data_IF_430000610836
#
_entry.id   IF_430000610836
#
_cell.length_a   1.000
_cell.length_b   1.000
_cell.length_c   1.000
_cell.angle_alpha   90.00
_cell.angle_beta   90.00
_cell.angle_gamma   90.00
#
_symmetry.space_group_name_H-M   'P 1'
#
loop_
_entity.id
_entity.type
_entity.pdbx_description
1 polymer ?
#
# COMPACT_ATOMS: atom_id res chain seq x y z
N UNK A 1 21.42 23.06 -4.40
CA UNK A 1 19.43 23.18 -4.79
C UNK A 1 19.87 22.56 -5.96
N UNK A 2 19.71 21.46 -6.70
CA UNK A 2 19.25 21.15 -8.19
C UNK A 2 17.81 21.34 -8.62
N UNK A 3 17.62 22.63 -9.26
CA UNK A 3 16.44 22.92 -9.82
C UNK A 3 15.69 21.97 -10.74
N UNK A 4 14.99 21.45 -9.68
CA UNK A 4 13.70 20.22 -10.15
C UNK A 4 13.59 20.75 -11.54
N UNK A 5 13.93 20.21 -12.82
CA UNK A 5 12.57 20.10 -13.76
C UNK A 5 11.62 20.16 -13.82
N UNK A 6 11.06 18.98 -13.44
CA UNK A 6 9.44 18.78 -13.10
C UNK A 6 8.81 19.64 -11.73
N UNK A 7 8.45 20.26 -11.56
CA UNK A 7 7.23 21.27 -10.25
C UNK A 7 6.64 20.28 -9.48
N UNK A 8 7.38 20.05 -8.62
CA UNK A 8 6.58 18.96 -7.48
C UNK A 8 4.91 18.89 -7.79
N UNK A 9 4.56 19.73 -7.73
CA UNK A 9 3.09 19.50 -7.70
C UNK A 9 2.47 19.02 -8.74
N UNK A 10 3.10 19.19 -9.83
CA UNK A 10 2.97 18.63 -11.46
C UNK A 10 3.11 17.18 -11.24
N UNK A 11 4.24 16.77 -10.63
CA UNK A 11 4.97 15.85 -10.67
C UNK A 11 3.74 14.69 -10.12
N UNK A 12 3.70 14.95 -8.64
CA UNK A 12 2.66 14.13 -7.98
C UNK A 12 1.24 14.16 -8.79
N UNK A 13 0.36 15.08 -9.22
CA UNK A 13 -0.74 15.46 -10.04
C UNK A 13 -0.62 13.96 -11.22
N UNK A 14 0.93 14.12 -11.70
CA UNK A 14 1.38 13.25 -12.93
C UNK A 14 1.28 11.59 -12.66
N UNK A 15 2.21 11.31 -10.97
CA UNK A 15 2.22 10.41 -10.83
C UNK A 15 1.09 9.59 -10.40
N UNK A 16 -0.12 10.19 -9.12
CA UNK A 16 -1.34 10.25 -9.05
C UNK A 16 -2.66 9.78 -10.18
N UNK A 17 -2.28 10.59 -11.24
CA UNK A 17 -3.69 10.52 -11.89
C UNK A 17 -3.53 10.31 -12.95
N UNK A 18 -2.32 9.81 -14.02
CA UNK A 18 -2.09 9.49 -15.32
C UNK A 18 -2.54 10.66 -16.35
N UNK A 19 -1.94 12.34 -15.86
CA UNK A 19 -2.04 12.98 -16.71
C UNK A 19 -1.38 13.31 -18.00
N UNK A 20 -1.97 12.37 -18.98
CA UNK A 20 -0.87 12.41 -20.26
C UNK A 20 -0.46 14.01 -20.93
N UNK A 21 0.62 14.22 -21.27
CA UNK A 21 1.20 15.17 -22.08
C UNK A 21 1.82 14.93 -23.28
N UNK A 22 1.34 15.18 -24.42
CA UNK A 22 1.61 15.83 -25.57
C UNK A 22 2.37 14.55 -26.27
N UNK A 23 1.90 14.21 -27.80
CA UNK A 23 2.71 13.70 -29.04
C UNK A 23 3.90 12.89 -28.99
N UNK A 24 4.01 12.07 -29.28
CA UNK A 24 4.31 10.48 -29.54
C UNK A 24 4.85 9.36 -28.81
N UNK A 25 4.84 9.80 -27.20
CA UNK A 25 5.07 8.84 -26.30
C UNK A 25 3.96 8.66 -25.26
N UNK A 26 3.57 7.91 -25.11
CA UNK A 26 2.37 7.71 -23.95
C UNK A 26 3.21 7.38 -22.89
N UNK A 27 3.07 8.13 -21.84
CA UNK A 27 3.58 8.25 -20.66
C UNK A 27 2.38 7.83 -19.95
N UNK A 28 2.80 6.44 -18.68
CA UNK A 28 2.25 5.75 -17.89
C UNK A 28 2.65 6.01 -16.03
N UNK A 29 1.71 6.57 -15.62
CA UNK A 29 2.17 6.66 -13.80
C UNK A 29 2.05 4.55 -13.55
N UNK A 30 3.24 3.60 -12.68
CA UNK A 30 3.41 2.48 -12.35
C UNK A 30 1.94 2.77 -11.09
N UNK A 31 2.53 3.72 -10.58
CA UNK A 31 0.82 4.01 -9.24
C UNK A 31 -0.49 3.47 -9.64
N UNK A 32 -0.90 4.33 -10.79
CA UNK A 32 -2.28 4.43 -11.83
C UNK A 32 -2.16 2.98 -11.90
N UNK A 33 -1.48 2.49 -12.43
CA UNK A 33 -1.51 0.64 -13.33
C UNK A 33 -1.58 -0.27 -12.06
N UNK A 34 -0.56 -0.01 -11.00
CA UNK A 34 -0.78 -0.98 -10.11
C UNK A 34 -1.96 -0.62 -9.60
N UNK A 35 -2.57 0.08 -9.13
CA UNK A 35 -3.75 0.85 -8.18
C UNK A 35 -5.04 -0.01 -9.21
N UNK A 36 -5.00 0.03 -10.57
CA UNK A 36 -6.00 -0.73 -10.99
C UNK A 36 -5.61 -2.69 -11.26
N UNK A 37 -4.92 -2.39 -11.59
CA UNK A 37 -4.40 -3.70 -11.01
C UNK A 37 -5.05 -4.31 -9.73
N UNK A 38 -4.69 -3.94 -8.96
CA UNK A 38 -4.87 -4.71 -7.45
C UNK A 38 -6.51 -4.26 -7.40
N UNK A 39 -7.57 -3.54 -7.96
CA UNK A 39 -9.12 -2.71 -8.15
C UNK A 39 -9.25 -4.12 -9.12
N UNK A 40 -8.79 -4.62 -10.01
CA UNK A 40 -9.39 -5.51 -11.16
C UNK A 40 -9.34 -6.98 -10.15
N UNK A 41 -7.81 -7.24 -9.49
CA UNK A 41 -8.07 -8.58 -8.88
C UNK A 41 -9.07 -8.60 -7.42
N UNK A 42 -9.37 -7.54 -6.97
CA UNK A 42 -10.07 -7.54 -6.01
C UNK A 42 -11.37 -6.98 -6.22
N UNK A 43 -12.14 -7.57 -7.39
CA UNK A 43 -13.23 -6.97 -7.91
C UNK A 43 -14.04 -5.61 -7.78
N UNK A 44 -12.80 -4.53 -7.85
CA UNK A 44 -13.38 -2.97 -7.44
C UNK A 44 -13.42 -2.42 -9.38
N UNK A 45 -14.18 -1.29 -9.20
CA UNK A 45 -14.22 -0.47 -10.56
C UNK A 45 -12.69 0.14 -10.72
N UNK A 46 -11.86 -0.08 -11.62
CA UNK A 46 -10.67 0.13 -11.86
C UNK A 46 -10.52 1.65 -11.89
N UNK A 47 -11.29 2.39 -12.15
CA UNK A 47 -11.09 3.61 -11.86
C UNK A 47 -11.41 4.48 -10.88
N UNK A 48 -12.79 3.99 -9.98
CA UNK A 48 -13.07 4.94 -9.25
C UNK A 48 -13.02 3.98 -7.69
N UNK A 49 -12.77 2.54 -7.38
CA UNK A 49 -11.99 1.78 -6.42
C UNK A 49 -13.46 1.00 -5.69
N UNK A 50 -14.61 1.79 -6.35
CA UNK A 50 -16.17 1.16 -5.71
C UNK A 50 -15.97 -0.40 -5.87
N UNK A 51 -16.37 -1.48 -4.85
CA UNK A 51 -16.24 -2.59 -4.97
C UNK A 51 -17.95 -2.97 -5.59
N UNK A 52 -17.33 -4.22 -7.03
CA UNK A 52 -18.30 -4.62 -7.64
C UNK A 52 -19.14 -5.27 -6.84
N UNK A 53 -20.59 -6.06 -6.90
CA UNK A 53 -21.10 -6.52 -6.70
C UNK A 53 -22.08 -7.79 -7.41
N UNK A 54 -20.94 -8.10 -8.75
CA UNK A 54 -21.56 -9.13 -9.66
C UNK A 54 -21.38 -10.20 -9.66
N UNK A 55 -22.41 -11.49 -9.64
CA UNK A 55 -22.03 -12.58 -8.96
C UNK A 55 -20.64 -13.49 -9.83
N UNK A 56 -19.79 -12.70 -11.09
CA UNK A 56 -19.05 -13.19 -11.59
C UNK A 56 -17.64 -13.89 -10.99
N UNK A 57 -17.41 -14.82 -10.17
CA UNK A 57 -16.39 -15.68 -10.23
C UNK A 57 -14.88 -14.59 -9.74
N UNK A 58 -15.01 -13.74 -8.41
CA UNK A 58 -13.50 -13.29 -7.81
C UNK A 58 -13.92 -12.54 -6.80
N UNK A 59 -13.07 -12.76 -5.50
CA UNK A 59 -12.99 -12.30 -4.21
C UNK A 59 -12.45 -10.74 -4.21
N UNK A 60 -13.33 -10.30 -3.19
CA UNK A 60 -12.91 -8.94 -2.71
C UNK A 60 -11.20 -9.17 -1.84
N UNK A 61 -11.40 -10.14 -1.23
CA UNK A 61 -10.01 -10.72 -0.66
C UNK A 61 -8.77 -11.69 -1.57
N UNK A 62 -8.83 -10.96 -2.68
CA UNK A 62 -7.86 -11.64 -4.01
C UNK A 62 -6.54 -11.78 -3.17
N UNK A 63 -5.78 -12.85 -2.91
CA UNK A 63 -4.42 -12.72 -2.49
C UNK A 63 -3.20 -11.67 -3.04
N UNK A 64 -3.74 -12.06 -4.26
CA UNK A 64 -2.80 -10.97 -6.00
C UNK A 64 -3.47 -9.37 -5.77
N UNK A 65 -4.59 -9.52 -5.77
CA UNK A 65 -5.09 -8.16 -5.57
C UNK A 65 -4.52 -7.47 -4.05
N UNK A 66 -4.01 -8.19 -3.17
CA UNK A 66 -3.16 -7.61 -1.65
C UNK A 66 -2.03 -7.46 -1.60
N UNK A 67 -1.25 -8.36 -2.74
CA UNK A 67 -0.21 -7.80 -3.00
C UNK A 67 0.00 -6.49 -3.54
N UNK A 68 -0.53 -6.51 -5.00
CA UNK A 68 -0.96 -4.90 -5.46
C UNK A 68 -1.00 -3.90 -4.50
N UNK A 69 -2.17 -3.86 -3.52
CA UNK A 69 -2.38 -2.60 -2.06
C UNK A 69 -1.27 -2.68 -1.39
N UNK A 70 -0.26 -3.85 -0.91
CA UNK A 70 0.74 -3.78 -0.33
C UNK A 70 1.99 -2.82 -0.67
N UNK A 71 1.71 -3.12 -1.94
CA UNK A 71 2.79 -2.82 -2.76
C UNK A 71 2.89 -1.12 -3.54
N UNK A 72 1.54 -0.80 -3.23
CA UNK A 72 0.94 0.94 -3.15
C UNK A 72 1.66 1.26 -2.00
N UNK A 73 1.00 0.80 -0.63
CA UNK A 73 1.32 1.39 0.81
C UNK A 73 3.19 1.65 0.84
N UNK A 74 3.78 0.40 0.20
CA UNK A 74 5.41 0.29 0.04
C UNK A 74 5.55 1.58 -0.91
N UNK A 75 5.12 2.00 -1.95
CA UNK A 75 5.28 3.17 -2.88
C UNK A 75 5.09 4.64 -1.98
N UNK A 76 3.89 4.37 -1.32
CA UNK A 76 3.86 6.12 -0.74
C UNK A 76 4.09 6.39 0.37
N UNK A 77 4.19 5.48 1.01
CA UNK A 77 5.37 5.81 2.22
C UNK A 77 7.34 6.09 2.27
N UNK A 78 7.55 5.44 1.01
CA UNK A 78 8.59 6.15 0.51
C UNK A 78 8.37 7.22 -0.56
N UNK A 79 7.35 7.80 -0.91
CA UNK A 79 7.49 9.21 -2.09
C UNK A 79 7.14 9.96 -1.02
N UNK A 80 5.99 9.93 -0.16
CA UNK A 80 4.89 11.06 0.24
C UNK A 80 5.42 11.14 1.53
N UNK A 81 5.14 12.35 2.23
CA UNK A 81 4.25 12.81 3.04
C UNK A 81 3.62 14.03 3.25
N UNK A 82 2.62 14.27 4.38
CA UNK A 82 1.92 15.47 4.20
C UNK A 82 2.60 16.82 4.67
N UNK A 83 2.90 17.77 4.04
CA UNK A 83 3.83 18.78 3.96
C UNK A 83 4.05 19.08 5.50
N UNK A 84 2.73 19.25 6.33
CA UNK A 84 2.99 19.82 8.08
C UNK A 84 3.15 19.13 8.69
N UNK A 85 3.69 17.35 8.62
CA UNK A 85 4.22 16.46 9.15
C UNK A 85 5.34 16.19 9.13
N UNK A 86 6.08 16.21 10.42
CA UNK A 86 7.48 15.48 10.61
C UNK A 86 8.08 14.36 9.85
N UNK A 87 8.79 14.03 9.26
CA UNK A 87 9.50 13.14 9.02
C UNK A 87 9.93 12.22 10.00
N UNK A 88 8.53 10.94 9.65
CA UNK A 88 9.18 9.30 10.48
C UNK A 88 10.32 9.11 10.11
N UNK A 89 11.46 9.00 10.92
CA UNK A 89 13.12 8.38 10.51
C UNK A 89 12.55 6.94 10.91
N UNK A 90 13.56 5.83 10.35
CA UNK A 90 13.69 4.55 11.35
C UNK A 90 12.42 3.76 10.85
N UNK A 91 11.59 3.87 10.00
CA UNK A 91 9.72 3.07 9.77
C UNK A 91 10.45 2.48 8.78
N UNK A 92 9.81 1.47 8.51
CA UNK A 92 9.88 1.13 6.87
C UNK A 92 8.24 1.61 6.01
N UNK A 93 8.74 1.61 4.60
CA UNK A 93 7.48 2.85 3.78
C UNK A 93 6.27 1.77 4.14
N UNK A 94 5.55 0.66 4.13
CA UNK A 94 4.32 0.93 4.92
C UNK A 94 4.29 0.76 5.88
N UNK A 95 4.49 1.29 6.73
CA UNK A 95 4.77 1.77 8.47
C UNK A 95 4.47 3.68 8.26
N UNK A 96 5.20 3.97 7.54
CA UNK A 96 5.22 5.18 7.00
C UNK A 96 3.64 5.69 6.39
N UNK A 97 3.48 4.86 5.29
CA UNK A 97 2.27 5.25 4.64
C UNK A 97 0.80 4.98 5.65
N UNK A 98 1.19 4.57 6.36
CA UNK A 98 0.05 4.00 7.54
C UNK A 98 -0.07 5.00 8.26
N UNK A 99 1.31 5.19 8.40
CA UNK A 99 1.02 6.39 10.37
C UNK A 99 1.04 7.33 9.65
N UNK A 100 1.15 8.12 8.24
CA UNK A 100 0.71 8.98 7.28
C UNK A 100 -0.71 9.69 7.24
N UNK A 101 -1.29 8.31 6.34
CA UNK A 101 -2.59 8.57 5.56
C UNK A 101 -3.52 7.77 6.31
N UNK A 102 -3.19 6.92 7.49
CA UNK A 102 -4.19 6.10 7.96
C UNK A 102 -4.05 6.03 9.52
N UNK A 103 -4.07 7.32 9.89
CA UNK A 103 -3.30 7.24 11.87
C UNK A 103 -4.37 6.65 12.59
N UNK A 104 -5.49 6.19 12.16
CA UNK A 104 -6.55 5.50 13.16
C UNK A 104 -5.99 4.11 13.48
N UNK A 105 -5.06 3.12 12.75
CA UNK A 105 -4.31 1.78 12.51
C UNK A 105 -3.48 2.09 13.45
N UNK A 106 -3.38 1.08 14.86
CA UNK A 106 -2.41 0.81 15.86
C UNK A 106 -0.99 0.40 15.43
N UNK A 107 -0.09 0.72 16.10
CA UNK A 107 1.17 0.27 15.64
C UNK A 107 1.21 -1.17 14.99
N UNK A 108 1.10 -2.10 16.56
CA UNK A 108 1.05 -3.19 16.10
C UNK A 108 -0.01 -3.79 15.33
N UNK A 109 -0.89 -3.01 14.62
CA UNK A 109 -1.48 -3.74 13.00
C UNK A 109 -0.55 -3.49 12.14
N UNK A 110 -0.29 -2.16 12.46
CA UNK A 110 0.99 -1.77 11.22
C UNK A 110 2.19 -2.81 11.32
N UNK A 111 2.63 -3.07 12.15
CA UNK A 111 3.59 -4.17 12.11
C UNK A 111 3.35 -5.56 11.83
N UNK A 112 1.80 -6.20 11.45
CA UNK A 112 1.01 -7.30 11.25
C UNK A 112 1.16 -7.26 9.65
N UNK A 113 0.61 -5.57 9.10
CA UNK A 113 0.51 -5.61 7.70
C UNK A 113 1.78 -5.56 7.13
N UNK A 114 2.82 -5.10 8.05
CA UNK A 114 4.19 -5.44 7.39
C UNK A 114 4.90 -7.20 7.46
N UNK A 115 4.54 -7.21 8.13
CA UNK A 115 4.72 -8.91 8.00
C UNK A 115 4.25 -9.27 7.35
N UNK A 116 2.34 -9.74 6.96
CA UNK A 116 2.12 -9.88 5.87
C UNK A 116 2.49 -9.65 4.83
N UNK A 117 2.81 -8.31 4.43
CA UNK A 117 3.39 -8.11 2.80
C UNK A 117 5.07 -8.83 2.79
N UNK A 118 5.47 -9.11 3.70
CA UNK A 118 6.78 -10.02 3.96
C UNK A 118 6.58 -11.25 3.64
N UNK A 119 5.31 -11.79 3.75
CA UNK A 119 5.28 -13.35 3.99
C UNK A 119 4.81 -13.24 2.76
N UNK A 120 4.25 -12.65 2.37
CA UNK A 120 3.41 -12.68 0.29
C UNK A 120 4.24 -12.39 -0.62
N UNK A 121 5.24 -11.39 -0.29
CA UNK A 121 5.73 -10.85 -1.51
C UNK A 121 7.09 -11.58 -1.75
N UNK A 122 7.53 -12.28 -0.71
CA UNK A 122 8.94 -13.39 -0.96
C UNK A 122 8.46 -14.49 -0.90
N UNK A 123 7.34 -15.11 -0.29
CA UNK A 123 7.35 -16.66 -0.41
C UNK A 123 5.87 -16.96 -0.78
N UNK A 124 4.76 -15.90 -1.16
CA UNK A 124 3.46 -16.51 -1.31
C UNK A 124 3.01 -17.06 -0.26
N UNK A 125 2.96 -16.67 1.13
CA UNK A 125 3.02 -17.71 2.17
C UNK A 125 2.09 -16.67 3.39
N UNK A 126 1.85 -17.49 4.10
CA UNK A 126 1.05 -16.89 5.60
C UNK A 126 1.98 -17.18 6.65
N UNK A 127 3.37 -17.01 6.58
CA UNK A 127 4.56 -16.90 7.79
C UNK A 127 4.99 -15.76 7.41
N UNK A 128 5.93 -14.85 8.42
CA UNK A 128 6.42 -14.48 8.14
C UNK A 128 7.85 -14.26 9.49
N UNK A 129 8.97 -14.90 9.97
CA UNK A 129 9.52 -15.09 11.17
C UNK A 129 10.97 -14.04 10.81
N UNK A 130 10.75 -13.32 11.54
CA UNK A 130 11.71 -11.91 11.66
C UNK A 130 12.33 -12.52 12.94
N UNK A 131 14.06 -12.50 13.23
CA UNK A 131 15.40 -13.23 13.84
C UNK A 131 15.11 -11.70 14.90
N UNK A 132 15.06 -10.77 13.99
CA UNK A 132 15.46 -9.60 14.69
C UNK A 132 14.44 -8.27 15.56
N UNK A 133 12.97 -8.84 14.94
CA UNK A 133 11.50 -8.11 15.74
C UNK A 133 10.70 -8.76 15.83
N UNK A 134 10.58 -9.37 17.00
CA UNK A 134 9.15 -10.49 17.51
C UNK A 134 8.23 -9.77 16.92
N UNK A 135 8.13 -8.43 17.00
CA UNK A 135 6.73 -7.80 16.78
C UNK A 135 6.15 -8.00 15.04
N UNK A 136 7.35 -8.65 14.16
CA UNK A 136 7.17 -8.68 13.16
C UNK A 136 6.74 -10.41 12.68
N UNK A 137 7.13 -11.40 13.65
CA UNK A 137 6.89 -12.52 13.88
C UNK A 137 5.44 -13.65 13.77
N UNK A 138 4.88 -13.46 12.80
CA UNK A 138 3.27 -14.09 12.40
C UNK A 138 3.20 -15.02 11.59
N UNK A 139 2.36 -15.83 12.05
CA UNK A 139 1.78 -16.86 11.31
C UNK A 139 0.07 -16.47 11.12
N UNK A 140 -0.65 -15.86 10.04
CA UNK A 140 -1.59 -15.65 9.71
C UNK A 140 -2.81 -17.00 8.97
N UNK A 141 -4.08 -16.44 9.02
CA UNK A 141 -5.00 -16.92 8.63
C UNK A 141 -5.18 -15.56 7.64
N UNK A 142 -6.06 -15.66 6.36
CA UNK A 142 -6.31 -14.76 5.53
C UNK A 142 -8.21 -14.96 5.67
N UNK A 143 -9.16 -13.97 5.30
CA UNK A 143 -10.50 -13.91 5.44
C UNK A 143 -10.61 -12.64 4.81
N UNK A 144 -11.72 -12.81 4.16
CA UNK A 144 -13.02 -12.27 3.51
C UNK A 144 -14.01 -11.96 4.31
N UNK A 145 -14.27 -10.68 4.67
CA UNK A 145 -15.46 -10.11 5.44
C UNK A 145 -15.75 -8.54 5.32
N UNK A 146 -17.25 -8.14 4.83
CA UNK A 146 -17.38 -6.55 5.03
C UNK A 146 -17.39 -6.32 6.58
N UNK A 147 -17.81 -7.37 7.47
CA UNK A 147 -18.17 -6.69 8.54
C UNK A 147 -16.98 -6.76 10.04
N UNK A 148 -15.92 -7.82 9.55
CA UNK A 148 -14.72 -8.17 10.66
C UNK A 148 -13.54 -7.04 10.18
N UNK A 149 -13.23 -6.62 11.37
CA UNK A 149 -11.71 -5.82 11.50
C UNK A 149 -10.96 -6.08 10.72
N UNK A 150 -9.66 -4.90 10.21
CA UNK A 150 -8.96 -5.26 9.28
C UNK A 150 -7.60 -6.18 9.90
N UNK A 151 -7.54 -6.10 11.13
CA UNK A 151 -6.38 -7.47 11.59
C UNK A 151 -6.68 -7.46 12.88
N UNK A 152 -7.28 -8.85 12.99
CA UNK A 152 -7.08 -9.04 14.79
C UNK A 152 -6.06 -9.68 15.34
N UNK A 153 -5.40 -9.45 16.10
CA UNK A 153 -4.15 -9.82 16.47
C UNK A 153 -4.31 -10.69 17.28
N UNK A 154 -3.07 -11.71 17.96
CA UNK A 154 -3.10 -12.73 18.53
C UNK A 154 -3.33 -12.41 19.75
N UNK A 155 -3.64 -13.27 20.83
CA UNK A 155 -3.60 -13.23 22.49
C UNK A 155 -2.55 -13.11 22.81
N UNK A 156 -1.64 -14.25 22.36
CA UNK A 156 -0.15 -14.64 22.27
C UNK A 156 0.62 -14.07 21.07
N UNK A 157 1.85 -13.45 21.66
CA UNK A 157 2.54 -13.51 20.28
C UNK A 157 3.09 -14.79 20.13
N UNK A 158 3.56 -15.05 18.62
CA UNK A 158 3.71 -16.33 18.30
C UNK A 158 5.42 -16.28 18.15
N UNK A 159 6.10 -17.45 18.67
CA UNK A 159 7.76 -17.83 18.30
C UNK A 159 8.34 -17.71 17.39
N UNK A 160 7.70 -17.76 16.28
CA UNK A 160 8.33 -18.64 14.69
C UNK A 160 8.34 -19.72 15.11
N UNK A 161 7.92 -20.54 15.88
CA UNK A 161 8.44 -22.32 15.87
C UNK A 161 6.57 -22.80 15.33
N UNK A 162 6.95 -23.87 14.29
CA UNK A 162 5.67 -24.30 13.42
C UNK A 162 4.88 -25.27 14.05
N UNK A 163 5.96 -25.87 14.96
CA UNK A 163 5.02 -26.83 16.22
C UNK A 163 4.12 -26.15 17.22
N UNK A 164 4.90 -25.11 17.55
CA UNK A 164 4.02 -24.09 18.95
C UNK A 164 2.47 -23.50 18.42
N UNK A 165 2.13 -23.78 16.96
CA UNK A 165 0.93 -22.83 16.57
C UNK A 165 -0.40 -23.42 17.19
N UNK A 166 -1.00 -22.28 17.29
CA UNK A 166 -2.64 -22.52 18.13
C UNK A 166 -3.23 -21.31 17.92
N UNK A 167 -4.60 -21.60 18.24
CA UNK A 167 -5.44 -20.28 17.98
C UNK A 167 -5.31 -19.24 18.39
N UNK A 168 -4.70 -18.96 19.47
CA UNK A 168 -4.57 -18.09 20.67
C UNK A 168 -3.05 -17.33 20.07
N UNK A 169 -2.27 -17.65 19.51
CA UNK A 169 -1.19 -17.33 18.46
C UNK A 169 -1.25 -16.55 17.57
N UNK A 170 -2.40 -17.07 16.51
CA UNK A 170 -3.01 -16.67 15.21
C UNK A 170 -3.26 -15.50 14.91
N UNK A 171 -2.41 -14.80 14.04
CA UNK A 171 -2.70 -13.82 13.42
C UNK A 171 -4.02 -13.21 12.00
N UNK A 172 -5.25 -13.20 12.42
CA UNK A 172 -6.38 -12.45 11.24
C UNK A 172 -6.09 -11.50 10.36
N UNK A 173 -5.88 -11.79 9.11
CA UNK A 173 -5.96 -10.53 8.50
C UNK A 173 -7.08 -10.48 7.37
N UNK A 174 -8.15 -9.67 7.30
CA UNK A 174 -9.33 -9.07 6.79
C UNK A 174 -8.90 -8.47 4.86
N UNK A 175 -8.68 -9.57 3.87
CA UNK A 175 -8.08 -8.85 3.05
C UNK A 175 -9.20 -7.53 2.21
N UNK A 176 -10.54 -8.09 2.47
CA UNK A 176 -11.24 -6.94 2.20
C UNK A 176 -11.29 -5.35 2.45
N UNK A 177 -11.35 -5.49 3.66
CA UNK A 177 -10.96 -4.53 5.08
C UNK A 177 -9.73 -3.92 4.31
N UNK A 178 -8.28 -4.47 4.13
CA UNK A 178 -7.37 -4.06 3.79
C UNK A 178 -7.15 -3.18 2.16
N UNK A 179 -8.11 -3.79 1.72
CA UNK A 179 -8.00 -2.86 0.28
C UNK A 179 -9.04 -1.56 0.56
N UNK A 180 -9.96 -2.19 1.33
CA UNK A 180 -10.69 -0.10 1.64
C UNK A 180 -9.78 0.56 2.56
N UNK A 181 -8.87 -0.15 3.38
CA UNK A 181 -7.92 0.81 4.35
C UNK A 181 -7.10 1.65 2.85
N UNK A 182 -6.03 0.99 1.37
CA UNK A 182 -5.51 0.93 0.70
C UNK A 182 -6.35 2.72 0.18
N UNK A 183 -7.58 1.84 -0.27
CA UNK A 183 -8.48 2.86 -1.44
C UNK A 183 -8.74 3.98 -0.65
N UNK A 184 -9.06 4.03 0.74
CA UNK A 184 -8.94 5.32 1.66
C UNK A 184 -7.64 6.13 1.87
N UNK A 185 -6.24 5.52 1.87
CA UNK A 185 -5.18 5.96 1.54
C UNK A 185 -5.18 7.00 0.43
N UNK A 186 -5.06 6.35 -0.55
CA UNK A 186 -5.33 6.49 -2.19
C UNK A 186 -6.12 7.87 -2.03
N UNK A 187 -7.43 7.44 -1.72
CA UNK A 187 -8.44 9.20 -2.04
C UNK A 187 -7.91 9.97 -0.96
N UNK A 188 -7.18 9.79 0.60
CA UNK A 188 -6.18 10.97 0.83
C UNK A 188 -5.32 11.56 0.40
N UNK A 189 -4.10 10.84 -0.53
CA UNK A 189 -3.63 11.31 -1.48
C UNK A 189 -3.86 12.18 -2.08
N UNK A 190 -5.15 12.06 -3.10
CA UNK A 190 -5.52 12.80 -4.08
C UNK A 190 -6.00 13.99 -3.62
N UNK A 191 -6.72 14.13 -2.27
CA UNK A 191 -7.16 15.29 -1.32
C UNK A 191 -6.02 16.38 -1.32
N UNK A 192 -4.75 15.63 -0.78
CA UNK A 192 -3.65 16.16 -0.02
C UNK A 192 -2.64 17.08 -0.92
N UNK A 193 -3.14 16.33 -2.31
CA UNK A 193 -2.72 16.74 -4.13
C UNK A 193 -3.72 17.84 -4.58
N UNK A 194 -4.89 17.64 -4.16
CA UNK A 194 -5.57 18.33 -4.76
C UNK A 194 -5.30 20.42 -3.59
N UNK A 195 -5.21 19.99 -2.66
CA UNK A 195 -4.97 20.99 -1.37
C UNK A 195 -3.44 21.55 -1.37
N UNK A 196 -2.64 20.78 -2.24
CA UNK A 196 -0.64 21.17 -2.61
C UNK A 196 -0.21 21.14 -1.14
N UNK A 197 -0.78 20.10 0.01
CA UNK A 197 -0.63 19.63 1.08
C UNK A 197 0.49 18.37 1.40
N UNK A 198 0.72 17.90 -0.29
CA UNK A 198 1.35 16.66 -0.17
C UNK A 198 2.55 16.77 -0.41
N UNK A 199 3.81 16.57 -0.21
CA UNK A 199 5.21 16.50 -0.62
C UNK A 199 6.21 15.68 -0.80
N UNK A 200 6.85 15.58 -1.75
CA UNK A 200 7.99 14.07 -2.34
C UNK A 200 8.79 14.33 -0.98
N UNK A 201 9.17 13.06 -0.68
CA UNK A 201 10.01 12.85 0.59
C UNK A 201 11.76 11.95 -0.32
N UNK A 202 11.16 11.72 -1.51
CA UNK A 202 12.56 11.37 -2.20
C UNK A 202 13.97 11.66 -2.75
N UNK A 203 15.00 11.44 -2.28
CA UNK A 203 16.42 12.14 -1.91
C UNK A 203 16.46 13.29 -3.46
N UNK A 204 16.25 12.35 -5.05
CA UNK A 204 16.34 13.14 -5.99
C UNK A 204 14.55 14.04 -5.92
N UNK A 205 14.02 13.98 -4.88
CA UNK A 205 12.79 14.59 -5.49
C UNK A 205 11.89 14.65 -6.29
N UNK A 206 11.03 15.71 -7.38
CA UNK A 206 10.02 15.10 -8.14
C UNK A 206 10.47 14.87 -9.25
N UNK A 207 11.64 15.03 -9.52
CA UNK A 207 12.43 14.37 -11.11
C UNK A 207 12.67 12.81 -10.66
N UNK A 208 13.11 12.06 -9.52
CA UNK A 208 13.25 11.19 -9.23
C UNK A 208 11.86 10.08 -9.42
N UNK A 209 11.08 10.37 -8.82
CA UNK A 209 9.64 10.08 -8.84
C UNK A 209 8.93 9.95 -9.97
N UNK A 210 8.86 10.97 -11.06
CA UNK A 210 8.77 10.87 -12.35
C UNK A 210 9.81 9.56 -13.40
N UNK A 211 11.10 9.99 -12.72
CA UNK A 211 11.72 8.73 -13.66
C UNK A 211 11.86 7.28 -13.23
N UNK A 212 11.93 7.00 -12.19
CA UNK A 212 11.73 5.27 -11.06
C UNK A 212 10.17 5.18 -11.92
N UNK A 213 9.16 5.99 -11.39
CA UNK A 213 8.15 5.18 -11.36
C UNK A 213 6.67 5.76 -12.58
N UNK A 214 7.40 5.62 -13.61
CA UNK A 214 6.63 5.87 -14.91
C UNK A 214 7.57 5.24 -15.98
N UNK A 215 6.78 4.85 -16.84
CA UNK A 215 6.50 3.87 -17.89
C UNK A 215 6.22 4.47 -18.99
N UNK A 216 7.64 4.45 -20.16
CA UNK A 216 7.24 4.97 -21.11
C UNK A 216 6.88 3.78 -22.50
N UNK A 217 5.80 3.84 -23.20
CA UNK A 217 5.85 3.03 -24.23
C UNK A 217 5.69 4.12 -25.62
N UNK A 218 6.58 3.37 -26.43
CA UNK A 218 6.62 4.14 -28.01
C UNK A 218 5.15 3.45 -28.31
N UNK A 219 4.80 4.23 -28.81
CA UNK A 219 3.69 4.18 -30.08
C UNK A 219 3.79 3.34 -31.10
#
# INVERSE_FOLDING_TARGET
>A
MSSNIMPEQRAISTHLTNLSQGLSITYFSGFVAALRDARKFTKRNQDNGQKLTDDSCGDHGSWLGAIGYLSLLDQIGKCFKPRTIATINNENSISKALKYFATHIPDAEVDAIYALRNAFAHDYSLYNINANRISYTHHFTVIQSPVHPLITLPQTQWDGNIANRTQNNLTVVNLEALGDTVEQVCSRLLQLTSNNDLEVTLAGGSDELIQRYSFYAAA
#
